data_IF_424543464693
#
_entry.id   IF_424543464693
#
_cell.length_a   1.000
_cell.length_b   1.000
_cell.length_c   1.000
_cell.angle_alpha   90.00
_cell.angle_beta   90.00
_cell.angle_gamma   90.00
#
_symmetry.space_group_name_H-M   'P 1'
#
loop_
_entity.id
_entity.type
_entity.pdbx_description
1 polymer ?
#
# COMPACT_ATOMS: atom_id res chain seq x y z
N UNK A 1 13.76 18.34 -8.57
CA UNK A 1 12.99 17.12 -8.33
C UNK A 1 13.50 16.42 -7.69
N UNK A 2 13.34 16.53 -6.73
CA UNK A 2 14.34 15.54 -5.67
C UNK A 2 13.86 14.13 -5.37
N UNK A 3 14.89 13.24 -5.36
CA UNK A 3 14.05 11.90 -5.23
C UNK A 3 13.89 11.92 -3.83
N UNK A 4 12.48 11.30 -3.55
CA UNK A 4 12.40 11.54 -1.86
C UNK A 4 13.13 9.78 -1.23
N UNK A 5 13.73 10.08 -0.51
CA UNK A 5 15.07 9.38 0.20
C UNK A 5 13.94 9.12 1.48
N UNK A 6 13.23 8.66 1.63
CA UNK A 6 12.27 8.94 2.86
C UNK A 6 12.06 6.69 2.67
N UNK A 7 12.59 5.93 1.72
CA UNK A 7 12.52 4.59 2.24
C UNK A 7 13.58 3.99 2.34
N UNK A 8 14.15 4.33 3.48
CA UNK A 8 15.66 3.88 4.32
C UNK A 8 15.11 3.61 5.61
N UNK A 9 14.32 4.32 6.07
CA UNK A 9 13.87 3.87 7.57
C UNK A 9 12.37 3.86 8.44
N UNK A 10 11.41 3.96 7.10
CA UNK A 10 10.12 3.80 7.56
C UNK A 10 9.25 5.19 7.98
N UNK A 11 10.43 5.94 7.84
CA UNK A 11 9.81 7.64 7.85
C UNK A 11 8.89 7.87 6.84
N UNK A 12 7.47 7.89 6.63
CA UNK A 12 6.68 8.42 5.63
C UNK A 12 6.37 10.43 6.04
N UNK A 13 6.65 11.15 4.93
CA UNK A 13 5.83 12.02 4.65
C UNK A 13 4.77 12.36 4.73
N UNK A 14 4.25 13.77 4.47
CA UNK A 14 2.74 13.46 4.78
C UNK A 14 2.08 13.45 3.39
N UNK A 15 2.90 13.49 2.18
CA UNK A 15 2.98 12.77 0.66
C UNK A 15 3.06 11.43 0.50
N UNK A 16 3.99 10.89 0.92
CA UNK A 16 4.09 9.17 1.22
C UNK A 16 2.56 8.85 1.80
N UNK A 17 2.39 9.56 2.98
CA UNK A 17 1.22 8.67 3.09
C UNK A 17 0.20 8.45 2.18
N UNK A 18 -0.46 10.04 2.22
CA UNK A 18 -1.36 10.57 1.23
C UNK A 18 -1.44 9.50 -0.29
N UNK A 19 0.27 8.81 -0.32
CA UNK A 19 -0.19 8.33 -1.54
C UNK A 19 0.23 6.82 -1.40
N UNK A 20 -0.03 6.73 -0.55
CA UNK A 20 -0.01 4.99 0.10
C UNK A 20 -1.65 5.34 0.21
N UNK A 21 -2.52 5.68 1.28
CA UNK A 21 -3.91 5.81 1.53
C UNK A 21 -4.48 5.26 0.22
N UNK A 22 -4.04 6.15 -0.87
CA UNK A 22 -4.84 6.06 -2.58
C UNK A 22 -4.15 4.88 -3.13
N UNK A 23 -3.16 4.36 -2.68
CA UNK A 23 -3.04 3.00 -2.97
C UNK A 23 -3.67 1.39 -1.87
N UNK A 24 -3.85 1.96 -0.97
CA UNK A 24 -4.41 0.90 0.03
C UNK A 24 -5.98 1.24 -0.64
N UNK A 25 -6.72 2.06 -1.25
CA UNK A 25 -8.08 1.82 -1.73
C UNK A 25 -8.17 1.25 -3.04
N UNK A 26 -7.17 1.70 -3.86
CA UNK A 26 -7.45 0.97 -5.16
C UNK A 26 -6.86 -0.59 -5.33
N UNK A 27 -5.92 -1.02 -4.66
CA UNK A 27 -5.79 -2.39 -4.53
C UNK A 27 -7.34 -2.77 -3.59
N UNK A 28 -7.98 -2.26 -2.77
CA UNK A 28 -9.26 -2.53 -1.68
C UNK A 28 -10.16 -2.92 -3.14
N UNK A 29 -10.21 -2.02 -3.86
CA UNK A 29 -11.41 -1.76 -5.09
C UNK A 29 -11.21 -2.63 -5.96
N UNK A 30 -9.48 -3.34 -6.73
CA UNK A 30 -9.53 -4.25 -7.82
C UNK A 30 -9.92 -5.26 -6.60
N UNK A 31 -9.49 -5.96 -5.53
CA UNK A 31 -9.84 -7.37 -4.71
C UNK A 31 -11.08 -7.07 -4.45
N UNK A 32 -12.05 -6.59 -4.77
CA UNK A 32 -13.57 -6.34 -4.13
C UNK A 32 -13.72 -6.18 -2.87
N UNK A 33 -13.03 -5.64 -1.95
CA UNK A 33 -12.50 -5.80 -0.47
C UNK A 33 -13.86 -4.66 -0.71
N UNK A 34 -15.14 -4.82 0.05
CA UNK A 34 -15.84 -3.76 0.79
C UNK A 34 -15.10 -2.83 2.13
N UNK A 35 -15.55 -1.41 2.14
CA UNK A 35 -14.94 -0.29 3.00
C UNK A 35 -15.70 -0.90 4.53
N UNK A 36 -16.83 -1.93 4.48
CA UNK A 36 -16.89 -2.33 5.89
C UNK A 36 -16.21 -3.82 6.50
N UNK A 37 -15.34 -4.32 5.62
CA UNK A 37 -14.02 -5.50 5.65
C UNK A 37 -12.93 -5.00 6.05
N UNK A 38 -13.24 -4.32 7.79
CA UNK A 38 -11.61 -3.44 8.26
C UNK A 38 -10.82 -4.65 8.03
N UNK A 39 -11.12 -5.67 8.58
CA UNK A 39 -9.82 -6.75 8.97
C UNK A 39 -9.26 -7.10 7.45
N UNK A 40 -9.70 -7.50 6.25
CA UNK A 40 -8.83 -7.24 4.98
C UNK A 40 -8.28 -5.68 4.55
N UNK A 41 -9.03 -5.15 4.88
CA UNK A 41 -8.30 -3.46 4.53
C UNK A 41 -7.18 -3.26 5.42
N UNK A 42 -7.01 -3.48 6.50
CA UNK A 42 -5.99 -3.43 7.48
C UNK A 42 -5.00 -4.55 6.80
N UNK A 43 -5.07 -5.67 6.33
CA UNK A 43 -4.15 -6.83 5.87
C UNK A 43 -3.46 -5.81 4.42
N UNK A 44 -3.99 -5.70 3.91
CA UNK A 44 -3.91 -4.38 2.67
C UNK A 44 -3.29 -4.08 2.74
N UNK A 45 -3.47 -2.91 4.04
CA UNK A 45 -2.94 -1.66 4.20
C UNK A 45 -1.41 -2.27 4.47
N UNK A 46 -1.39 -3.19 5.69
CA UNK A 46 0.60 -3.59 6.14
C UNK A 46 1.15 -4.11 5.09
N UNK A 47 0.47 -4.71 3.88
CA UNK A 47 1.19 -5.22 2.36
C UNK A 47 1.47 -4.17 1.84
N UNK A 48 0.73 -3.45 1.74
CA UNK A 48 1.64 -2.27 0.49
C UNK A 48 2.16 -1.52 1.39
N UNK A 49 2.02 -0.98 2.89
CA UNK A 49 3.44 -0.55 3.37
C UNK A 49 4.85 -1.15 3.14
N UNK A 50 4.74 -2.40 3.41
CA UNK A 50 5.57 -3.13 3.65
C UNK A 50 6.18 -3.00 2.16
N UNK A 51 5.55 -3.48 0.83
CA UNK A 51 5.61 -3.44 -0.30
C UNK A 51 6.58 -1.85 -0.87
N UNK A 52 5.70 -0.95 -0.28
CA UNK A 52 6.32 0.74 -0.25
C UNK A 52 7.98 0.54 -0.08
N UNK A 53 7.91 0.14 1.30
CA UNK A 53 9.30 0.13 1.96
C UNK A 53 10.21 -0.39 0.99
N UNK A 54 9.80 -1.57 0.80
CA UNK A 54 11.03 -2.19 -0.31
C UNK A 54 11.05 -1.61 -1.77
N UNK A 55 10.42 -0.29 -1.94
CA UNK A 55 10.74 0.40 -3.18
C UNK A 55 9.71 -0.36 -4.21
N UNK A 56 8.82 -1.29 -4.26
CA UNK A 56 7.99 -1.89 -5.50
C UNK A 56 6.71 -1.14 -5.02
N UNK A 57 6.90 -0.11 -5.78
CA UNK A 57 5.46 1.06 -5.58
C UNK A 57 4.41 0.86 -6.75
N UNK A 58 4.73 -0.36 -8.06
CA UNK A 58 4.12 -0.41 -8.86
C UNK A 58 2.94 -1.11 -9.06
N UNK A 59 2.05 -0.74 -9.56
CA UNK A 59 0.34 -0.98 -9.80
C UNK A 59 0.17 -2.50 -9.77
N UNK A 60 1.07 -3.29 -10.62
CA UNK A 60 0.85 -4.74 -10.45
C UNK A 60 1.91 -4.98 -9.04
N UNK A 61 3.17 -4.47 -8.63
CA UNK A 61 3.58 -4.61 -7.12
C UNK A 61 2.70 -4.42 -6.03
N UNK A 62 1.69 -3.55 -6.23
CA UNK A 62 1.09 -3.39 -5.33
C UNK A 62 -0.50 -4.25 -4.55
N UNK A 63 -0.90 -4.70 -6.57
CA UNK A 63 -1.68 -5.19 -5.96
C UNK A 63 -1.49 -7.37 -5.62
N UNK A 64 -0.37 -7.54 -6.36
CA UNK A 64 0.24 -8.85 -5.66
C UNK A 64 0.63 -9.07 -4.13
N UNK A 65 1.22 -7.80 -3.57
CA UNK A 65 0.77 -7.52 -2.16
C UNK A 65 -0.40 -7.61 -1.46
N UNK A 66 -1.17 -6.96 -2.26
CA UNK A 66 -2.88 -7.48 -1.73
C UNK A 66 -2.98 -8.98 -1.87
N UNK A 67 -3.09 -9.29 -2.55
CA UNK A 67 -3.33 -10.88 -3.03
C UNK A 67 -2.35 -11.73 -1.44
N UNK A 68 -1.41 -11.51 -1.23
CA UNK A 68 -0.88 -12.26 0.01
C UNK A 68 -1.41 -12.05 1.64
N UNK A 69 -1.59 -10.96 1.26
CA UNK A 69 -2.51 -10.89 2.34
C UNK A 69 -4.08 -11.00 2.38
N UNK A 70 -4.40 -11.35 1.08
CA UNK A 70 -6.35 -12.05 1.46
C UNK A 70 -5.74 -13.59 1.53
N UNK A 71 -5.10 -13.89 1.44
CA UNK A 71 -4.97 -15.57 1.72
C UNK A 71 -5.05 -15.69 2.52
#
# INVERSE_FOLDING_TARGET
MLPSNAAGNGVYDAKDMAEICSAVEAVCEELGIGRADIASRERVASNVIRSWTLGRRTPLGLVNAGLEGAA
#
